data_IF_876101773630
#
_entry.id   IF_876101773630
#
_cell.length_a   1.000
_cell.length_b   1.000
_cell.length_c   1.000
_cell.angle_alpha   90.00
_cell.angle_beta   90.00
_cell.angle_gamma   90.00
#
_symmetry.space_group_name_H-M   'P 1'
#
loop_
_entity.id
_entity.type
_entity.pdbx_description
1 polymer ?
#
# COMPACT_ATOMS: atom_id res chain seq x y z
N UNK A 1 -9.91 -30.47 -27.29
CA UNK A 1 -10.88 -30.39 -26.14
C UNK A 1 -10.61 -28.72 -26.84
N UNK A 2 -11.67 -27.78 -26.34
CA UNK A 2 -11.71 -26.36 -26.55
C UNK A 2 -10.60 -25.63 -25.64
N UNK A 3 -9.63 -24.83 -25.91
CA UNK A 3 -8.56 -23.79 -25.44
C UNK A 3 -9.03 -23.01 -24.20
N UNK A 4 -8.75 -23.36 -23.21
CA UNK A 4 -9.23 -22.95 -21.66
C UNK A 4 -9.05 -21.46 -21.76
N UNK A 5 -9.33 -20.20 -21.50
CA UNK A 5 -9.06 -18.76 -21.64
C UNK A 5 -7.59 -18.20 -21.13
N UNK A 6 -7.49 -19.32 -19.79
CA UNK A 6 -5.39 -19.33 -19.42
C UNK A 6 -4.61 -20.04 -20.47
N UNK A 7 -5.19 -20.75 -21.16
CA UNK A 7 -3.93 -21.58 -22.00
C UNK A 7 -4.09 -20.61 -22.94
N UNK A 8 -5.33 -19.76 -23.56
CA UNK A 8 -5.12 -19.02 -24.72
C UNK A 8 -4.61 -17.89 -24.08
N UNK A 9 -4.67 -17.19 -23.23
CA UNK A 9 -3.69 -16.07 -22.50
C UNK A 9 -2.31 -16.30 -22.42
N UNK A 10 -2.05 -17.33 -21.94
CA UNK A 10 -0.30 -17.34 -21.62
C UNK A 10 0.10 -18.01 -23.33
N UNK A 11 -0.20 -18.79 -24.28
CA UNK A 11 0.03 -19.00 -25.72
C UNK A 11 -0.07 -17.30 -26.28
N UNK A 12 -0.70 -16.81 -25.92
CA UNK A 12 -0.84 -14.99 -27.42
C UNK A 12 0.66 -14.35 -26.10
N UNK A 13 0.63 -14.31 -25.06
CA UNK A 13 2.16 -14.11 -24.58
C UNK A 13 3.04 -14.27 -24.74
N UNK A 14 3.48 -15.57 -25.31
CA UNK A 14 4.54 -15.94 -25.47
C UNK A 14 4.57 -15.92 -27.08
N UNK A 15 3.63 -15.82 -27.50
CA UNK A 15 3.49 -15.50 -28.81
C UNK A 15 4.12 -13.84 -29.22
N UNK A 16 3.97 -13.25 -28.30
CA UNK A 16 4.11 -11.61 -28.44
C UNK A 16 5.60 -11.55 -27.30
N UNK A 17 5.64 -11.63 -26.45
CA UNK A 17 7.19 -11.73 -25.97
C UNK A 17 8.23 -12.39 -26.61
N UNK A 18 7.87 -13.17 -27.69
CA UNK A 18 8.64 -13.77 -28.64
C UNK A 18 8.83 -13.19 -29.81
N UNK A 19 7.88 -12.76 -30.40
CA UNK A 19 8.14 -11.13 -31.59
C UNK A 19 8.57 -9.92 -30.80
N UNK A 20 8.47 -9.61 -30.31
CA UNK A 20 8.94 -8.42 -29.26
C UNK A 20 10.04 -8.43 -28.82
N UNK A 21 9.95 -9.55 -28.11
CA UNK A 21 11.66 -9.91 -27.41
C UNK A 21 11.49 -8.91 -26.06
N UNK A 22 10.56 -9.27 -25.84
CA UNK A 22 10.37 -7.87 -24.05
C UNK A 22 9.11 -8.93 -23.81
N UNK A 23 9.15 -8.21 -22.20
CA UNK A 23 8.03 -8.66 -21.63
C UNK A 23 6.74 -7.80 -21.92
N UNK A 24 5.40 -8.54 -22.32
CA UNK A 24 4.65 -7.70 -21.83
C UNK A 24 4.10 -6.36 -21.02
N UNK A 25 4.49 -6.98 -20.00
CA UNK A 25 4.64 -5.63 -19.07
C UNK A 25 5.73 -4.55 -19.13
N UNK A 26 6.92 -4.75 -19.88
CA UNK A 26 7.73 -3.67 -19.78
C UNK A 26 7.59 -3.18 -21.13
N UNK A 27 6.52 -3.24 -21.83
CA UNK A 27 5.89 -1.97 -22.85
C UNK A 27 4.89 -1.49 -22.57
N UNK A 28 4.57 -0.68 -23.32
CA UNK A 28 2.97 -0.31 -23.09
C UNK A 28 2.29 -0.62 -24.20
N UNK A 29 2.82 -0.36 -25.57
CA UNK A 29 2.34 -0.35 -26.63
C UNK A 29 2.17 -1.46 -27.41
N UNK A 30 3.08 -2.76 -26.50
CA UNK A 30 2.87 -4.09 -26.85
C UNK A 30 1.57 -4.74 -26.16
N UNK A 31 1.86 -4.16 -24.69
CA UNK A 31 0.50 -4.31 -23.64
C UNK A 31 -0.67 -4.10 -24.29
N UNK A 32 -0.75 -3.41 -24.88
CA UNK A 32 -1.77 -2.43 -25.52
C UNK A 32 -2.52 -3.06 -26.48
N UNK A 33 -1.88 -3.53 -27.86
CA UNK A 33 -2.02 -4.47 -28.54
C UNK A 33 -2.51 -6.18 -28.21
N UNK A 34 -1.67 -6.83 -27.42
CA UNK A 34 -2.09 -7.72 -26.45
C UNK A 34 -3.31 -7.74 -26.09
N UNK A 35 -3.44 -6.66 -25.25
CA UNK A 35 -5.00 -6.66 -24.32
C UNK A 35 -5.72 -6.77 -25.45
N UNK A 36 -6.03 -5.44 -26.25
CA UNK A 36 -7.07 -5.92 -27.39
C UNK A 36 -7.38 -6.97 -28.18
N UNK A 37 -5.89 -7.42 -29.05
CA UNK A 37 -6.28 -9.11 -28.98
C UNK A 37 -6.77 -10.33 -28.27
N UNK A 38 -6.58 -9.85 -27.01
CA UNK A 38 -7.03 -11.00 -25.96
C UNK A 38 -8.82 -10.40 -25.57
N UNK A 39 -8.81 -9.41 -25.67
CA UNK A 39 -10.23 -8.34 -25.65
C UNK A 39 -11.29 -8.92 -27.00
N UNK A 40 -10.63 -9.14 -27.87
CA UNK A 40 -11.55 -9.43 -29.27
C UNK A 40 -12.01 -11.01 -28.77
N UNK A 41 -11.21 -11.65 -28.53
CA UNK A 41 -11.04 -13.09 -28.45
C UNK A 41 -12.52 -13.61 -27.73
N UNK A 42 -11.96 -12.77 -26.15
CA UNK A 42 -13.06 -12.53 -24.87
C UNK A 42 -14.52 -12.40 -25.59
N UNK A 43 -14.62 -11.13 -26.31
CA UNK A 43 -15.79 -10.70 -26.76
C UNK A 43 -16.36 -11.81 -27.55
N UNK A 44 -15.71 -12.12 -28.53
CA UNK A 44 -16.45 -13.64 -29.15
C UNK A 44 -16.70 -14.66 -28.42
N UNK A 45 -16.01 -15.34 -27.57
CA UNK A 45 -16.29 -16.11 -26.28
C UNK A 45 -17.90 -15.92 -25.50
N UNK A 46 -17.91 -14.05 -25.20
CA UNK A 46 -19.00 -14.12 -24.39
C UNK A 46 -20.68 -13.94 -25.12
N UNK A 47 -20.11 -13.92 -26.89
CA UNK A 47 -21.81 -14.53 -27.95
C UNK A 47 -21.58 -15.55 -27.81
N UNK A 48 -21.08 -16.40 -27.66
CA UNK A 48 -20.97 -18.00 -27.89
C UNK A 48 -21.31 -18.32 -26.19
N UNK A 49 -21.22 -18.21 -25.19
CA UNK A 49 -21.45 -18.52 -24.16
C UNK A 49 -21.47 -17.09 -23.05
N UNK A 50 -22.75 -16.70 -22.86
CA UNK A 50 -22.97 -15.60 -22.05
C UNK A 50 -23.18 -15.67 -20.80
N UNK A 51 -23.54 -16.55 -20.60
CA UNK A 51 -23.52 -17.13 -18.65
C UNK A 51 -22.15 -17.21 -18.37
N UNK A 52 -20.89 -17.71 -19.14
CA UNK A 52 -19.75 -17.62 -18.32
C UNK A 52 -18.88 -16.25 -17.54
N UNK A 53 -19.18 -16.68 -16.77
CA UNK A 53 -18.39 -16.00 -15.53
C UNK A 53 -17.21 -15.51 -15.78
N UNK A 54 -15.96 -16.70 -16.50
CA UNK A 54 -15.17 -16.53 -16.31
C UNK A 54 -14.22 -15.45 -17.12
N UNK A 55 -15.14 -15.49 -18.54
CA UNK A 55 -15.36 -15.34 -19.45
C UNK A 55 -15.66 -13.41 -19.51
N UNK A 56 -16.67 -13.09 -18.57
CA UNK A 56 -16.99 -11.59 -18.40
C UNK A 56 -16.08 -10.86 -17.48
N UNK A 57 -15.67 -11.79 -16.33
CA UNK A 57 -14.74 -11.54 -15.22
C UNK A 57 -13.29 -10.90 -15.70
N UNK A 58 -12.46 -12.13 -17.24
CA UNK A 58 -11.46 -11.76 -17.51
C UNK A 58 -12.08 -10.77 -18.94
N UNK A 59 -12.67 -10.24 -19.08
CA UNK A 59 -13.34 -9.15 -20.07
C UNK A 59 -13.17 -8.10 -19.54
N UNK A 60 -13.64 -7.65 -18.53
CA UNK A 60 -13.58 -6.84 -17.72
C UNK A 60 -12.35 -6.19 -17.25
N UNK A 61 -11.24 -7.30 -16.82
CA UNK A 61 -10.04 -7.09 -16.74
C UNK A 61 -9.28 -6.34 -17.63
N UNK A 62 -9.25 -7.29 -19.19
CA UNK A 62 -8.66 -6.36 -20.30
C UNK A 62 -9.54 -5.27 -20.14
N UNK A 63 -10.59 -4.73 -20.05
CA UNK A 63 -11.58 -3.24 -20.29
C UNK A 63 -10.28 -2.55 -19.17
N UNK A 64 -10.42 -2.46 -18.12
CA UNK A 64 -9.47 -2.19 -16.98
C UNK A 64 -7.55 -1.77 -17.97
N UNK A 65 -6.91 -2.96 -18.39
CA UNK A 65 -5.83 -2.76 -19.11
C UNK A 65 -6.00 -1.90 -20.26
N UNK A 66 -7.26 -1.76 -21.07
CA UNK A 66 -6.93 -0.98 -22.23
C UNK A 66 -7.36 0.46 -21.35
N UNK A 67 -7.63 0.72 -20.13
CA UNK A 67 -7.89 2.07 -19.49
C UNK A 67 -9.44 2.51 -19.35
N UNK A 68 -10.42 1.58 -19.39
CA UNK A 68 -11.60 1.50 -19.92
C UNK A 68 -12.60 1.06 -18.51
N UNK A 69 -12.09 1.86 -17.56
CA UNK A 69 -12.70 1.53 -16.23
C UNK A 69 -13.71 1.44 -16.30
N UNK A 70 -14.79 2.69 -16.90
CA UNK A 70 -16.38 2.77 -17.05
C UNK A 70 -16.94 1.62 -17.72
N UNK A 71 -15.99 1.01 -18.64
CA UNK A 71 -16.49 -0.49 -19.43
C UNK A 71 -16.09 -1.09 -18.25
N UNK A 72 -15.80 -1.51 -17.74
CA UNK A 72 -15.39 -2.91 -16.32
C UNK A 72 -16.10 -2.94 -15.63
N UNK A 73 -17.09 -2.23 -15.38
CA UNK A 73 -17.85 -1.92 -13.99
C UNK A 73 -19.38 -1.68 -14.82
N UNK A 74 -19.14 -1.66 -16.17
CA UNK A 74 -20.87 -1.34 -16.69
C UNK A 74 -21.12 -2.53 -17.35
N UNK A 75 -20.03 -3.11 -17.48
CA UNK A 75 -19.88 -4.81 -18.34
C UNK A 75 -20.59 -6.24 -16.97
N UNK A 76 -20.02 -5.69 -15.98
CA UNK A 76 -19.86 -7.00 -14.62
C UNK A 76 -21.97 -6.12 -14.07
N UNK A 77 -21.66 -4.92 -13.74
CA UNK A 77 -23.12 -4.69 -13.60
C UNK A 77 -24.55 -5.03 -14.54
N UNK A 78 -24.28 -4.72 -15.94
CA UNK A 78 -24.68 -5.37 -16.70
C UNK A 78 -24.90 -6.91 -17.21
N UNK A 79 -24.23 -8.13 -16.56
CA UNK A 79 -24.23 -9.21 -16.25
C UNK A 79 -24.77 -9.25 -14.88
N UNK A 80 -24.82 -8.92 -13.91
CA UNK A 80 -25.46 -9.15 -13.14
C UNK A 80 -27.04 -8.69 -12.79
N UNK A 81 -27.37 -7.41 -13.83
CA UNK A 81 -28.89 -7.24 -14.07
C UNK A 81 -29.62 -8.50 -14.95
N UNK A 82 -28.90 -8.77 -15.84
CA UNK A 82 -29.45 -9.61 -16.87
C UNK A 82 -29.41 -11.52 -16.11
N UNK A 83 -28.37 -11.63 -15.90
CA UNK A 83 -28.15 -13.31 -15.29
C UNK A 83 -28.16 -13.78 -13.91
N UNK A 84 -28.47 -12.57 -12.97
CA UNK A 84 -28.31 -13.13 -11.84
C UNK A 84 -29.59 -13.67 -11.08
N UNK A 85 -30.26 -14.33 -11.54
CA UNK A 85 -31.19 -15.42 -11.76
C UNK A 85 -30.86 -16.87 -11.63
N UNK A 86 -30.20 -17.02 -12.73
CA UNK A 86 -29.30 -18.31 -13.45
C UNK A 86 -27.83 -18.44 -13.02
N UNK A 87 -27.55 -17.44 -12.42
CA UNK A 87 -26.09 -17.39 -11.38
C UNK A 87 -25.86 -18.34 -10.17
N UNK A 88 -24.70 -19.41 -9.77
CA UNK A 88 -24.62 -19.37 -8.12
C UNK A 88 -24.28 -18.70 -7.35
N UNK A 89 -24.51 -18.56 -6.18
CA UNK A 89 -24.49 -17.82 -5.35
C UNK A 89 -22.75 -17.69 -5.52
N UNK A 90 -21.51 -18.96 -5.33
CA UNK A 90 -20.32 -18.71 -5.98
C UNK A 90 -19.68 -17.81 -7.00
N UNK A 91 -20.76 -18.05 -8.35
CA UNK A 91 -20.27 -16.94 -9.18
C UNK A 91 -20.80 -15.41 -8.67
N UNK A 92 -22.26 -15.48 -8.32
CA UNK A 92 -22.52 -14.10 -7.88
C UNK A 92 -21.48 -13.16 -7.01
N UNK A 93 -20.86 -14.28 -6.00
CA UNK A 93 -19.81 -13.52 -5.16
C UNK A 93 -18.65 -13.28 -5.80
N UNK A 94 -18.12 -13.63 -6.72
CA UNK A 94 -16.91 -13.85 -7.97
C UNK A 94 -17.21 -12.28 -8.44
N UNK A 95 -18.64 -12.36 -8.93
CA UNK A 95 -18.72 -11.07 -9.50
C UNK A 95 -18.43 -9.61 -9.32
N UNK A 96 -19.39 -9.75 -7.82
CA UNK A 96 -19.61 -8.59 -6.68
C UNK A 96 -18.11 -8.54 -6.24
N UNK A 97 -16.95 -9.30 -5.96
CA UNK A 97 -15.77 -9.69 -5.47
C UNK A 97 -15.03 -8.40 -6.71
N UNK A 98 -14.96 -8.46 -7.68
CA UNK A 98 -14.45 -7.77 -9.03
C UNK A 98 -15.11 -6.32 -9.36
N UNK A 99 -16.38 -6.48 -8.90
CA UNK A 99 -17.02 -4.69 -8.66
C UNK A 99 -16.63 -4.11 -7.66
N UNK A 100 -16.23 -4.75 -6.51
CA UNK A 100 -16.01 -3.77 -5.48
C UNK A 100 -14.26 -3.02 -5.83
N UNK A 101 -13.47 -4.16 -6.53
CA UNK A 101 -12.47 -4.07 -7.07
C UNK A 101 -12.53 -2.71 -7.91
N UNK A 102 -13.23 -2.20 -8.59
CA UNK A 102 -12.98 -1.03 -9.35
C UNK A 102 -13.60 -0.18 -8.87
N UNK A 103 -14.35 -0.11 -7.79
CA UNK A 103 -14.55 1.02 -7.13
C UNK A 103 -13.73 1.56 -6.01
N UNK A 104 -12.45 0.71 -6.23
CA UNK A 104 -11.80 1.10 -4.86
C UNK A 104 -11.37 2.29 -4.76
N UNK A 105 -10.67 2.85 -5.74
CA UNK A 105 -10.02 4.13 -6.13
C UNK A 105 -10.81 5.58 -5.49
N UNK A 106 -12.00 5.56 -5.83
CA UNK A 106 -12.58 6.59 -4.91
C UNK A 106 -13.21 6.31 -3.83
N UNK A 107 -13.07 5.30 -2.75
CA UNK A 107 -13.77 4.73 -1.51
C UNK A 107 -15.16 4.48 -1.63
N UNK A 108 -15.92 4.47 -2.35
CA UNK A 108 -16.97 4.46 -2.14
C UNK A 108 -17.87 3.23 -1.69
N UNK A 109 -19.20 4.05 -1.43
CA UNK A 109 -20.00 3.16 -0.36
C UNK A 109 -20.44 1.60 -1.31
N UNK A 110 -20.55 1.38 -2.40
CA UNK A 110 -20.46 0.92 -3.59
C UNK A 110 -19.57 -0.69 -3.14
N UNK A 111 -18.17 -0.28 -3.01
CA UNK A 111 -16.74 -1.16 -2.33
C UNK A 111 -17.48 -2.15 -1.56
N UNK A 112 -18.27 -1.08 -0.45
CA UNK A 112 -18.13 -2.22 1.03
C UNK A 112 -19.51 -2.89 0.75
N UNK A 113 -20.50 -2.04 0.13
CA UNK A 113 -21.49 -2.80 -0.37
C UNK A 113 -21.65 -3.86 -1.01
N UNK A 114 -20.87 -4.30 -1.97
CA UNK A 114 -20.06 -5.13 -2.71
C UNK A 114 -19.80 -6.71 -2.47
N UNK A 115 -18.65 -5.97 -1.67
CA UNK A 115 -18.10 -6.57 -0.86
C UNK A 115 -19.11 -7.74 0.18
N UNK A 116 -20.00 -6.80 1.34
CA UNK A 116 -20.72 -7.56 1.97
C UNK A 116 -21.59 -7.91 1.46
N UNK A 117 -21.92 -7.87 -0.05
CA UNK A 117 -22.84 -8.97 -0.19
C UNK A 117 -22.20 -10.25 -0.90
N UNK A 118 -20.99 -9.98 -1.79
CA UNK A 118 -19.84 -11.53 -1.26
C UNK A 118 -19.94 -12.25 -0.17
N UNK A 119 -19.44 -11.75 0.77
CA UNK A 119 -19.35 -12.02 2.19
C UNK A 119 -21.22 -12.99 2.79
N UNK A 120 -21.93 -12.20 2.27
CA UNK A 120 -23.53 -12.64 2.93
C UNK A 120 -23.84 -14.35 1.53
N UNK A 121 -23.40 -14.27 1.03
CA UNK A 121 -23.32 -15.35 0.11
C UNK A 121 -22.18 -16.38 0.32
N UNK A 122 -21.26 -16.25 0.87
CA UNK A 122 -20.43 -17.17 1.46
C UNK A 122 -19.34 -17.33 0.88
N UNK A 123 -18.99 -16.29 -0.28
CA UNK A 123 -17.49 -15.96 -0.92
C UNK A 123 -16.74 -17.69 -0.40
N UNK A 124 -16.06 -18.55 -1.29
CA UNK A 124 -15.31 -19.07 -1.24
C UNK A 124 -14.08 -19.05 -1.79
N UNK A 125 -13.74 -17.10 -1.79
CA UNK A 125 -12.91 -16.65 -2.46
C UNK A 125 -12.18 -16.26 -1.49
N UNK A 126 -10.90 -15.91 -0.99
CA UNK A 126 -9.73 -15.44 -0.41
C UNK A 126 -9.75 -14.07 -0.15
N UNK A 127 -10.01 -13.46 -1.72
CA UNK A 127 -9.93 -11.74 -2.48
C UNK A 127 -11.10 -11.19 -1.50
N UNK A 128 -12.10 -11.38 -1.66
CA UNK A 128 -13.22 -10.84 -1.20
C UNK A 128 -12.70 -10.56 0.05
N UNK A 129 -12.63 -11.26 1.12
CA UNK A 129 -12.02 -10.85 2.28
C UNK A 129 -11.12 -10.21 2.45
N UNK A 130 -9.55 -10.62 2.06
CA UNK A 130 -8.52 -9.88 1.67
C UNK A 130 -9.24 -8.21 1.04
N UNK A 131 -9.70 -8.20 -0.17
CA UNK A 131 -10.90 -6.27 -0.28
C UNK A 131 -11.66 -5.96 1.10
N UNK A 132 -12.02 -6.84 1.60
CA UNK A 132 -12.89 -6.22 2.85
C UNK A 132 -12.04 -5.98 3.91
N UNK A 133 -11.10 -6.52 4.23
CA UNK A 133 -10.31 -6.10 5.43
C UNK A 133 -9.22 -5.01 4.66
N UNK A 134 -8.62 -4.79 3.62
CA UNK A 134 -8.11 -3.93 2.91
C UNK A 134 -8.87 -2.33 3.14
N UNK A 135 -10.54 -2.71 2.41
CA UNK A 135 -11.66 -1.72 2.89
C UNK A 135 -11.67 -1.02 4.61
N UNK A 136 -11.87 -1.89 5.01
CA UNK A 136 -11.45 -1.87 6.59
C UNK A 136 -10.21 -1.29 7.34
N UNK A 137 -9.20 -1.39 6.85
CA UNK A 137 -7.95 -0.93 6.81
C UNK A 137 -7.54 0.53 6.52
N UNK A 138 -7.90 1.03 5.09
CA UNK A 138 -7.91 2.20 5.19
C UNK A 138 -8.79 2.95 5.34
N UNK A 139 -10.12 2.21 6.22
CA UNK A 139 -10.46 3.63 7.02
C UNK A 139 -10.16 3.73 8.73
N UNK A 140 -9.52 3.00 9.06
CA UNK A 140 -8.24 3.04 10.03
C UNK A 140 -7.64 3.93 9.63
N UNK A 141 -6.74 3.75 8.50
CA UNK A 141 -5.34 5.23 8.45
C UNK A 141 -6.05 6.25 8.17
N UNK A 142 -7.50 6.63 7.60
CA UNK A 142 -8.31 7.74 7.82
C UNK A 142 -8.35 8.50 9.16
N UNK A 143 -9.16 7.66 10.04
CA UNK A 143 -9.59 8.63 10.93
C UNK A 143 -9.38 7.63 12.40
N UNK A 144 -8.34 6.93 12.63
CA UNK A 144 -7.59 6.61 13.31
C UNK A 144 -8.74 5.34 14.19
N UNK A 145 -9.93 4.80 13.62
CA UNK A 145 -11.11 3.75 14.19
C UNK A 145 -10.17 2.26 14.52
N UNK A 146 -10.41 2.04 15.50
CA UNK A 146 -9.41 0.87 16.01
C UNK A 146 -11.28 -0.14 15.99
N UNK A 147 -12.04 0.58 16.12
CA UNK A 147 -13.56 -0.38 15.56
C UNK A 147 -13.56 -0.83 14.01
N UNK A 148 -12.94 0.10 13.28
CA UNK A 148 -12.57 -0.26 11.55
C UNK A 148 -10.87 -1.39 11.67
N UNK A 149 -10.10 -0.77 12.37
CA UNK A 149 -8.81 -1.94 12.43
C UNK A 149 -9.00 -3.18 13.11
N UNK A 150 -10.04 -3.43 14.11
CA UNK A 150 -10.72 -4.24 14.31
C UNK A 150 -11.89 -5.49 12.96
N UNK A 151 -12.32 -4.81 12.42
CA UNK A 151 -13.33 -4.99 11.84
C UNK A 151 -12.36 -5.91 10.05
N UNK A 152 -11.13 -5.16 10.07
CA UNK A 152 -10.04 -5.28 8.60
C UNK A 152 -9.48 -6.75 9.50
N UNK A 153 -9.25 -6.64 11.06
CA UNK A 153 -8.16 -8.03 11.74
C UNK A 153 -9.10 -9.23 11.36
N UNK A 154 -10.53 -8.96 11.52
CA UNK A 154 -11.99 -10.24 11.37
C UNK A 154 -11.87 -10.72 10.03
N UNK A 155 -11.90 -9.83 9.20
CA UNK A 155 -11.98 -10.05 7.93
C UNK A 155 -10.33 -10.91 7.25
N UNK A 156 -9.55 -9.99 7.47
CA UNK A 156 -8.03 -11.10 7.48
C UNK A 156 -7.91 -12.72 8.15
N UNK A 157 -8.63 -13.00 9.17
CA UNK A 157 -8.72 -13.49 9.85
C UNK A 157 -10.02 -15.09 9.27
N UNK A 158 -11.00 -14.33 8.50
CA UNK A 158 -11.87 -15.22 7.86
C UNK A 158 -11.33 -15.57 6.48
N UNK A 159 -10.63 -14.93 5.93
CA UNK A 159 -10.02 -15.07 4.77
C UNK A 159 -9.17 -15.94 4.38
N UNK A 160 -7.62 -15.99 6.12
CA UNK A 160 -6.92 -17.36 6.49
C UNK A 160 -8.27 -18.39 6.63
N UNK A 161 -9.20 -18.53 7.14
CA UNK A 161 -9.98 -19.42 7.39
C UNK A 161 -10.43 -20.45 5.85
N UNK A 162 -10.39 -19.44 4.50
CA UNK A 162 -10.70 -19.81 3.32
C UNK A 162 -9.66 -20.60 2.95
N UNK A 163 -8.24 -19.63 2.97
CA UNK A 163 -7.18 -19.68 2.21
C UNK A 163 -5.84 -19.54 2.94
N UNK A 164 -4.87 -19.49 3.48
CA UNK A 164 -3.56 -19.32 3.99
C UNK A 164 -2.74 -18.90 2.69
N UNK A 165 -2.60 -17.68 2.11
CA UNK A 165 -1.74 -17.16 1.20
C UNK A 165 -0.53 -16.21 2.16
N UNK A 166 0.10 -16.04 1.50
CA UNK A 166 1.33 -14.79 2.40
C UNK A 166 0.39 -13.35 2.81
N UNK A 167 0.09 -12.86 1.62
CA UNK A 167 -0.75 -11.63 1.59
C UNK A 167 -1.44 -11.37 2.87
N UNK A 168 -2.51 -11.85 2.30
CA UNK A 168 -4.06 -12.48 3.78
C UNK A 168 -3.11 -12.54 5.48
N UNK A 169 -2.02 -13.50 5.63
CA UNK A 169 -1.66 -13.98 6.88
C UNK A 169 -0.49 -12.56 7.27
N UNK A 170 0.24 -11.64 6.03
CA UNK A 170 0.79 -10.31 6.41
C UNK A 170 -0.07 -9.65 7.02
N UNK A 171 -1.30 -9.45 6.08
CA UNK A 171 -1.80 -8.39 6.56
C UNK A 171 -2.50 -8.43 8.00
N UNK A 172 -2.40 -9.99 8.48
CA UNK A 172 -3.49 -10.40 9.80
C UNK A 172 -2.66 -10.05 10.84
N UNK A 173 -1.32 -9.93 10.88
CA UNK A 173 0.07 -9.55 11.58
C UNK A 173 -0.12 -8.39 11.38
N UNK A 174 0.01 -7.36 10.35
CA UNK A 174 -0.20 -6.10 10.68
C UNK A 174 -1.33 -5.14 11.65
N UNK A 175 -2.40 -5.87 11.48
CA UNK A 175 -3.60 -5.32 12.20
C UNK A 175 -3.14 -5.95 13.59
N UNK A 176 -2.82 -7.12 14.07
CA UNK A 176 -2.31 -7.29 15.14
C UNK A 176 -0.80 -6.28 15.92
N UNK A 177 -0.25 -6.15 14.93
CA UNK A 177 0.62 -4.85 15.57
C UNK A 177 0.15 -3.44 15.85
N UNK A 178 -0.80 -3.32 14.77
CA UNK A 178 -1.98 -1.93 14.81
C UNK A 178 -2.51 -2.38 16.55
N UNK A 179 -2.68 -3.13 16.52
CA UNK A 179 -3.21 -3.30 17.92
C UNK A 179 -2.99 -3.76 18.93
N UNK A 180 -1.33 -3.09 18.63
CA UNK A 180 -0.49 -3.07 19.69
C UNK A 180 -0.23 -4.78 20.48
N UNK A 181 -0.57 -5.76 19.77
CA UNK A 181 -0.38 -7.35 20.28
C UNK A 181 0.95 -7.80 19.60
N UNK A 182 1.48 -7.20 19.98
CA UNK A 182 2.97 -7.39 19.13
C UNK A 182 3.39 -8.78 19.24
N UNK A 183 3.64 -9.52 20.69
CA UNK A 183 4.21 -10.90 20.39
C UNK A 183 2.75 -11.71 19.92
N UNK A 184 1.71 -11.40 19.45
CA UNK A 184 1.02 -12.54 18.34
C UNK A 184 1.55 -12.33 16.79
N UNK A 185 1.65 -10.39 16.83
CA UNK A 185 1.83 -10.39 15.38
C UNK A 185 3.36 -10.73 15.18
N UNK A 186 4.46 -10.96 15.91
CA UNK A 186 5.67 -11.34 15.61
C UNK A 186 5.63 -12.87 15.55
N UNK A 187 4.57 -13.13 16.31
CA UNK A 187 4.38 -15.19 16.21
C UNK A 187 4.41 -15.07 14.66
N UNK A 188 3.71 -14.54 14.12
CA UNK A 188 2.84 -14.41 12.79
C UNK A 188 3.85 -14.28 11.49
N UNK A 189 4.51 -13.18 11.60
CA UNK A 189 5.94 -12.65 11.06
C UNK A 189 7.15 -13.92 11.11
N UNK A 190 7.20 -14.25 11.92
CA UNK A 190 8.00 -15.15 12.34
C UNK A 190 8.07 -16.62 11.11
N UNK A 191 6.75 -16.88 11.41
CA UNK A 191 6.22 -18.15 10.56
C UNK A 191 6.43 -17.78 9.61
N UNK A 192 5.69 -16.84 8.77
CA UNK A 192 5.66 -16.34 7.54
C UNK A 192 7.37 -16.57 6.83
N UNK A 193 8.37 -15.85 7.89
CA UNK A 193 9.62 -15.69 7.65
C UNK A 193 10.43 -17.31 7.48
N UNK A 194 9.98 -17.66 7.95
CA UNK A 194 10.39 -19.76 7.71
C UNK A 194 9.57 -20.02 6.30
N UNK A 195 8.57 -19.31 5.94
CA UNK A 195 8.38 -20.08 4.63
C UNK A 195 8.84 -19.19 3.51
N UNK A 196 9.06 -17.62 3.59
CA UNK A 196 9.01 -16.65 2.79
C UNK A 196 10.67 -16.07 3.07
N UNK A 197 11.68 -16.33 3.46
CA UNK A 197 12.77 -16.23 3.72
C UNK A 197 13.64 -15.01 3.28
N UNK A 198 13.37 -14.30 2.19
CA UNK A 198 13.77 -13.74 1.29
C UNK A 198 12.73 -12.48 1.63
N UNK A 199 11.97 -12.34 2.39
CA UNK A 199 11.07 -11.02 2.32
C UNK A 199 11.20 -9.89 3.60
N UNK A 200 11.98 -9.13 2.89
CA UNK A 200 12.05 -7.83 4.19
C UNK A 200 10.89 -7.29 4.72
N UNK A 201 10.13 -7.00 4.12
CA UNK A 201 8.78 -6.99 5.29
C UNK A 201 8.71 -7.23 6.61
N UNK A 202 8.79 -8.66 6.41
CA UNK A 202 8.81 -9.74 7.64
C UNK A 202 9.94 -9.71 8.28
N UNK A 203 11.10 -9.38 8.24
CA UNK A 203 12.11 -8.43 8.91
C UNK A 203 12.09 -7.17 9.71
N UNK A 204 11.29 -6.49 8.80
CA UNK A 204 11.13 -4.79 9.34
C UNK A 204 9.87 -5.37 10.57
N UNK A 205 8.64 -5.82 9.82
CA UNK A 205 7.47 -6.39 11.01
C UNK A 205 7.79 -6.84 12.42
N UNK A 206 8.80 -8.36 12.39
CA UNK A 206 9.70 -8.70 13.18
C UNK A 206 10.25 -7.63 14.35
N UNK A 207 11.34 -6.81 13.66
CA UNK A 207 11.86 -5.55 14.33
C UNK A 207 11.29 -4.70 14.74
N UNK A 208 10.20 -4.34 14.36
CA UNK A 208 9.21 -3.44 14.86
C UNK A 208 8.44 -3.76 15.92
N UNK A 209 8.00 -5.21 15.97
CA UNK A 209 7.62 -5.99 17.11
C UNK A 209 8.75 -5.78 18.34
N UNK A 210 9.85 -6.26 18.37
CA UNK A 210 10.84 -6.32 19.17
C UNK A 210 11.39 -4.76 19.73
N UNK A 211 10.96 -4.11 18.88
CA UNK A 211 11.29 -2.26 19.59
C UNK A 211 10.17 -2.13 20.75
N UNK A 212 8.84 -2.34 20.14
CA UNK A 212 8.01 -2.33 21.11
C UNK A 212 8.03 -3.10 22.48
N UNK A 213 8.14 -4.29 22.01
CA UNK A 213 8.13 -5.96 23.49
C UNK A 213 9.96 -5.28 23.93
N UNK A 214 11.04 -4.41 23.67
CA UNK A 214 11.93 -3.93 24.75
C UNK A 214 13.29 -4.72 24.46
N UNK A 215 12.78 -5.30 23.39
CA UNK A 215 13.99 -6.49 22.65
C UNK A 215 14.59 -5.87 22.11
N UNK A 216 15.72 -4.37 22.55
CA UNK A 216 16.51 -3.61 21.67
C UNK A 216 17.92 -4.29 20.94
N UNK A 217 18.23 -5.73 21.86
CA UNK A 217 19.22 -6.08 20.62
C UNK A 217 19.25 -6.90 19.50
N UNK A 218 18.03 -7.49 19.55
CA UNK A 218 17.33 -8.30 19.10
C UNK A 218 16.85 -7.59 17.26
N UNK A 219 15.95 -6.24 17.86
CA UNK A 219 15.50 -5.23 16.94
C UNK A 219 16.67 -4.85 16.15
N UNK A 220 17.75 -4.31 16.63
CA UNK A 220 19.05 -3.95 16.30
C UNK A 220 19.60 -4.69 15.23
N UNK A 221 19.99 -5.76 15.71
CA UNK A 221 20.53 -7.35 14.57
C UNK A 221 19.52 -7.45 13.42
N UNK A 222 18.28 -7.34 13.44
CA UNK A 222 17.21 -7.55 12.12
C UNK A 222 17.62 -6.05 11.59
N UNK A 223 17.32 -5.13 11.84
CA UNK A 223 17.32 -3.89 11.40
C UNK A 223 18.66 -3.77 10.28
N UNK A 224 19.63 -3.94 10.73
CA UNK A 224 21.14 -4.35 10.20
C UNK A 224 20.87 -5.35 9.26
N UNK A 225 19.62 -6.48 8.74
CA UNK A 225 20.24 -7.23 7.90
C UNK A 225 19.12 -6.83 6.96
N UNK A 226 18.54 -5.52 6.98
CA UNK A 226 17.24 -4.89 6.36
C UNK A 226 18.04 -4.49 4.91
N UNK A 227 17.67 -4.91 3.65
CA UNK A 227 18.06 -4.25 2.31
C UNK A 227 16.65 -3.50 2.24
N UNK A 228 17.76 -2.24 1.25
CA UNK A 228 16.80 -1.03 0.71
C UNK A 228 16.80 -1.12 -0.62
N UNK A 229 15.80 -0.26 -1.54
CA UNK A 229 15.37 -0.24 -2.56
C UNK A 229 16.10 -0.30 -3.71
N UNK A 230 17.33 -0.34 -3.51
CA UNK A 230 18.22 -0.52 -4.41
C UNK A 230 18.89 -1.60 -5.20
N UNK A 231 18.36 -2.47 -4.03
CA UNK A 231 19.30 -4.27 -4.14
C UNK A 231 18.31 -5.10 -4.56
N UNK A 232 17.53 -4.69 -5.78
CA UNK A 232 16.51 -5.72 -6.45
C UNK A 232 16.58 -7.05 -6.36
N UNK A 233 17.78 -7.41 -6.03
CA UNK A 233 18.12 -9.13 -5.79
C UNK A 233 17.53 -9.66 -4.46
N UNK A 234 16.87 -8.58 -3.20
CA UNK A 234 16.60 -9.04 -2.32
C UNK A 234 15.08 -8.84 -2.17
N UNK A 235 14.66 -8.30 -2.71
CA UNK A 235 12.88 -8.09 -2.94
C UNK A 235 12.37 -8.68 -4.44
N UNK A 236 11.38 -9.14 -3.50
CA UNK A 236 9.74 -9.08 -4.02
C UNK A 236 9.00 -9.02 -4.36
N UNK A 237 8.14 -8.59 -5.09
CA UNK A 237 7.04 -7.99 -5.54
C UNK A 237 6.23 -7.40 -4.20
N UNK A 238 6.58 -6.03 -3.83
CA UNK A 238 5.72 -5.81 -2.72
C UNK A 238 6.15 -5.73 -1.46
N UNK A 239 7.59 -5.88 -2.12
CA UNK A 239 8.56 -6.12 -0.54
C UNK A 239 9.54 -4.92 -0.37
N UNK A 240 9.18 -3.64 -0.73
CA UNK A 240 10.33 -2.36 -0.75
C UNK A 240 9.96 -2.01 0.71
N UNK A 241 11.05 -1.67 1.23
CA UNK A 241 11.50 -1.15 2.46
C UNK A 241 11.82 0.32 2.06
N UNK A 242 11.46 1.19 2.68
CA UNK A 242 12.30 2.63 2.35
C UNK A 242 12.90 3.14 3.71
N UNK A 243 13.70 3.98 3.39
CA UNK A 243 14.38 4.44 4.38
C UNK A 243 14.13 4.75 6.01
N UNK A 244 13.37 5.60 5.43
CA UNK A 244 12.63 6.50 6.88
C UNK A 244 12.25 5.08 7.70
N UNK A 245 11.66 4.26 7.26
CA UNK A 245 10.67 2.64 7.92
C UNK A 245 12.48 2.38 8.55
N UNK A 246 13.40 2.08 8.63
CA UNK A 246 14.88 1.45 8.78
C UNK A 246 15.57 2.95 9.60
N UNK A 247 15.18 3.88 9.82
CA UNK A 247 15.60 5.02 10.63
C UNK A 247 15.09 5.46 11.69
N UNK A 248 13.61 5.44 11.65
CA UNK A 248 12.47 5.73 12.85
C UNK A 248 12.67 4.58 13.62
N UNK A 249 13.15 3.59 13.45
CA UNK A 249 13.41 2.75 14.33
C UNK A 249 14.45 2.70 15.24
N UNK A 250 15.55 3.25 14.28
CA UNK A 250 16.72 3.61 15.45
C UNK A 250 16.54 5.01 16.22
N UNK A 251 15.73 5.39 15.99
CA UNK A 251 15.33 6.60 16.32
C UNK A 251 14.46 6.03 17.59
N UNK A 252 13.31 5.50 17.66
CA UNK A 252 11.93 4.64 18.79
C UNK A 252 12.98 4.30 19.90
N UNK A 253 14.47 3.51 19.16
CA UNK A 253 15.19 2.48 20.32
C UNK A 253 16.33 3.78 21.17
N UNK A 254 15.95 4.90 20.41
CA UNK A 254 17.17 5.92 20.97
C UNK A 254 18.91 5.84 20.50
N UNK A 255 18.59 4.91 19.51
CA UNK A 255 20.02 4.88 18.92
C UNK A 255 20.41 6.36 18.20
N UNK A 256 20.51 7.40 18.43
CA UNK A 256 20.42 8.44 17.80
C UNK A 256 21.90 8.76 16.67
N UNK A 257 22.91 8.21 16.78
CA UNK A 257 24.02 8.15 16.43
C UNK A 257 23.69 7.54 15.25
N UNK A 258 23.26 5.99 15.35
CA UNK A 258 22.50 5.42 13.74
C UNK A 258 21.78 5.84 13.34
N UNK A 259 20.85 6.67 13.74
CA UNK A 259 19.93 7.18 13.03
C UNK A 259 20.17 8.28 12.06
N UNK A 260 21.26 9.54 13.09
CA UNK A 260 21.45 10.41 12.02
C UNK A 260 22.67 9.86 10.61
N UNK A 261 23.29 9.16 11.21
CA UNK A 261 24.12 8.35 10.04
C UNK A 261 23.26 7.60 8.79
N UNK A 262 22.14 7.11 9.32
CA UNK A 262 21.19 6.71 8.13
C UNK A 262 20.51 7.99 7.31
N UNK A 263 20.08 8.75 8.13
CA UNK A 263 19.18 9.78 7.55
C UNK A 263 20.30 10.61 6.30
N UNK A 264 21.84 10.87 7.32
CA UNK A 264 22.70 11.47 6.13
C UNK A 264 22.84 10.41 4.76
N UNK A 265 22.60 9.42 4.73
CA UNK A 265 22.67 8.39 3.47
C UNK A 265 21.47 8.76 2.24
N UNK A 266 20.37 8.78 2.98
CA UNK A 266 19.24 9.47 2.67
C UNK A 266 18.94 11.30 2.05
N UNK A 267 20.23 11.69 2.27
CA UNK A 267 19.90 13.48 2.07
C UNK A 267 19.31 13.98 0.69
N UNK A 268 19.56 12.77 -0.38
CA UNK A 268 19.36 13.66 -1.90
C UNK A 268 17.87 12.91 -1.67
N UNK A 269 16.76 12.39 -1.07
CA UNK A 269 15.65 12.19 -1.36
C UNK A 269 14.67 12.05 -0.30
N UNK A 270 15.00 12.53 1.26
CA UNK A 270 14.19 12.83 2.03
C UNK A 270 14.22 14.41 2.56
N UNK A 271 13.10 14.99 2.61
CA UNK A 271 13.05 15.83 3.65
C UNK A 271 13.40 15.40 5.09
N UNK A 272 14.15 16.01 5.44
CA UNK A 272 15.01 15.37 6.89
C UNK A 272 14.54 16.22 7.63
N UNK A 273 13.92 17.86 7.30
CA UNK A 273 13.44 18.69 8.31
C UNK A 273 12.52 18.26 9.31
N UNK A 274 12.62 18.36 10.50
CA UNK A 274 11.49 17.67 11.20
C UNK A 274 12.32 17.62 12.81
N UNK A 275 11.04 17.55 13.54
CA UNK A 275 11.39 17.41 15.44
C UNK A 275 12.33 16.10 15.49
N UNK A 276 12.12 14.89 14.72
CA UNK A 276 12.70 13.44 15.53
C UNK A 276 14.56 14.07 15.18
N UNK A 277 15.00 14.60 13.91
CA UNK A 277 16.25 14.86 12.99
C UNK A 277 16.82 15.73 14.27
N UNK A 278 15.87 17.08 14.46
CA UNK A 278 16.93 18.30 15.59
C UNK A 278 17.01 17.59 16.85
N UNK A 279 15.98 16.66 17.59
CA UNK A 279 16.18 16.36 18.61
C UNK A 279 17.42 14.75 18.74
N UNK A 280 18.04 14.44 17.82
CA UNK A 280 18.98 13.22 17.09
C UNK A 280 20.03 14.06 17.51
N UNK A 281 20.22 15.55 16.63
CA UNK A 281 21.19 16.32 16.69
C UNK A 281 21.68 17.10 17.73
N UNK A 282 20.57 17.35 18.82
CA UNK A 282 21.03 18.29 20.28
C UNK A 282 21.37 17.30 20.98
N UNK A 283 20.64 15.91 20.88
CA UNK A 283 20.55 14.88 22.40
C UNK A 283 22.49 14.08 21.84
N UNK A 284 22.96 14.49 20.31
CA UNK A 284 24.12 13.74 20.22
C UNK A 284 25.39 14.97 20.52
N UNK A 285 25.23 15.69 21.13
CA UNK A 285 25.92 17.25 21.27
C UNK A 285 26.82 17.95 19.59
N UNK A 286 25.92 17.42 18.18
CA UNK A 286 25.69 17.87 17.47
C UNK A 286 25.33 19.83 17.24
N UNK A 287 25.26 20.71 18.06
CA UNK A 287 24.73 21.87 18.18
C UNK A 287 25.34 22.57 16.94
N UNK A 288 26.58 22.66 16.23
CA UNK A 288 26.81 23.38 15.30
C UNK A 288 25.12 23.21 14.07
N UNK A 289 25.72 21.78 13.87
CA UNK A 289 24.40 21.10 12.95
C UNK A 289 22.95 21.87 13.28
N UNK A 290 22.69 21.17 14.28
CA UNK A 290 21.64 21.91 14.72
C UNK A 290 21.23 22.75 14.55
N UNK A 291 21.69 24.07 14.62
CA UNK A 291 21.37 25.08 14.18
C UNK A 291 21.59 25.83 12.88
N UNK A 292 22.75 24.81 12.36
CA UNK A 292 22.63 25.39 10.86
C UNK A 292 21.43 24.98 10.20
N UNK A 293 20.92 23.45 10.57
CA UNK A 293 19.32 22.86 9.86
C UNK A 293 18.36 23.60 10.30
N UNK A 294 17.96 24.28 11.52
CA UNK A 294 16.98 25.00 12.12
C UNK A 294 16.99 26.47 11.30
N UNK A 295 18.63 27.05 11.18
CA UNK A 295 17.98 27.96 10.26
C UNK A 295 18.00 28.22 8.78
N UNK A 296 18.26 27.09 8.09
CA UNK A 296 18.11 26.92 6.49
C UNK A 296 16.85 26.14 6.55
N UNK A 297 16.49 25.83 7.42
CA UNK A 297 15.14 25.33 7.25
C UNK A 297 13.35 26.97 7.94
N UNK A 298 14.16 27.43 8.65
CA UNK A 298 13.64 28.73 8.55
C UNK A 298 13.74 29.73 7.29
N UNK A 299 14.93 29.54 6.73
CA UNK A 299 14.62 30.40 5.16
C UNK A 299 14.16 30.08 4.38
N UNK A 300 14.19 28.84 4.17
CA UNK A 300 13.46 28.14 3.23
C UNK A 300 12.00 28.41 3.48
N UNK A 301 11.22 28.23 4.48
CA UNK A 301 9.75 28.16 4.90
C UNK A 301 9.28 30.13 4.89
N UNK A 302 10.50 31.01 5.08
CA UNK A 302 10.29 32.08 4.64
C UNK A 302 10.24 32.67 3.22
N UNK A 303 11.24 31.94 2.39
CA UNK A 303 11.60 31.87 1.40
C UNK A 303 9.91 31.49 0.37
N UNK A 304 9.31 30.45 0.93
CA UNK A 304 8.12 29.69 0.45
C UNK A 304 6.91 30.85 0.16
N UNK A 305 7.01 31.76 1.62
CA UNK A 305 5.90 32.53 2.08
C UNK A 305 5.74 33.60 0.89
N UNK A 306 7.40 34.73 0.36
CA UNK A 306 7.44 35.44 0.39
C UNK A 306 7.19 34.84 -1.51
N UNK A 307 7.75 33.78 -2.25
CA UNK A 307 7.27 33.57 -3.32
C UNK A 307 5.59 33.02 -3.65
N UNK A 308 5.26 32.91 -2.48
CA UNK A 308 3.59 32.73 -2.52
C UNK A 308 2.90 34.46 -2.51
N UNK A 309 3.81 35.47 -2.07
CA UNK A 309 2.98 36.72 -1.72
C UNK A 309 3.44 37.43 -3.34
N UNK A 310 4.29 37.06 -4.06
CA UNK A 310 4.89 37.21 -5.29
C UNK A 310 4.14 36.69 -6.29
N UNK A 311 3.65 35.74 -6.45
CA UNK A 311 2.72 35.17 -7.36
C UNK A 311 1.52 35.63 -7.62
N UNK A 312 1.08 36.42 -8.97
CA UNK A 312 -0.15 37.16 -9.15
C UNK A 312 -1.07 36.37 -9.43
N UNK A 313 -1.09 35.12 -10.12
CA UNK A 313 -1.90 34.38 -10.63
C UNK A 313 -2.80 33.42 -9.76
N UNK A 314 -3.30 33.66 -8.19
CA UNK A 314 -4.06 32.80 -7.69
C UNK A 314 -5.46 32.69 -8.20
N UNK A 315 -6.24 31.74 -8.08
CA UNK A 315 -7.17 31.88 -8.41
C UNK A 315 -8.84 32.33 -7.00
N UNK A 316 -7.84 32.61 -6.10
CA UNK A 316 -8.82 33.37 -6.07
C UNK A 316 -7.35 33.75 -4.78
N UNK A 317 -7.96 35.21 -3.50
CA UNK A 317 -6.78 36.32 -2.82
C UNK A 317 -7.22 35.10 -1.45
N UNK A 318 -8.26 34.07 -1.10
CA UNK A 318 -8.33 33.25 -0.09
C UNK A 318 -7.77 32.38 -0.07
N UNK A 319 -7.57 32.06 -1.52
CA UNK A 319 -6.51 30.75 -1.49
C UNK A 319 -4.95 30.94 -1.19
N UNK A 320 -4.62 31.96 -1.87
CA UNK A 320 -3.22 32.62 -1.39
C UNK A 320 -3.21 32.52 -0.14
N UNK A 321 -4.00 33.50 0.69
CA UNK A 321 -3.83 33.40 2.26
C UNK A 321 -3.77 32.36 2.63
N UNK A 322 -4.85 31.56 2.27
CA UNK A 322 -4.91 29.87 3.28
C UNK A 322 -3.17 29.50 2.44
N UNK A 323 -2.58 29.24 1.64
CA UNK A 323 -1.06 29.04 1.34
C UNK A 323 -0.17 29.94 2.56
N UNK A 324 -0.18 31.21 2.39
CA UNK A 324 0.13 31.73 3.28
C UNK A 324 0.74 31.55 4.94
N UNK A 325 -1.00 31.17 5.37
CA UNK A 325 -0.83 30.95 6.76
C UNK A 325 -0.55 29.62 6.85
N UNK A 326 -0.91 29.03 5.92
CA UNK A 326 0.12 27.10 6.09
C UNK A 326 1.77 27.19 6.35
N UNK A 327 2.21 27.94 5.62
CA UNK A 327 3.70 28.44 5.97
C UNK A 327 3.77 29.02 7.24
N UNK A 328 3.28 30.19 7.77
CA UNK A 328 3.54 30.94 9.12
C UNK A 328 3.12 30.22 10.37
N UNK A 329 2.16 28.94 10.33
CA UNK A 329 1.97 28.00 10.63
C UNK A 329 3.38 27.09 10.89
N UNK A 330 3.80 26.64 9.88
CA UNK A 330 4.67 25.74 9.84
C UNK A 330 5.99 26.13 10.54
N UNK A 331 6.46 27.50 10.42
CA UNK A 331 7.16 27.96 11.15
C UNK A 331 7.33 28.60 12.30
N UNK A 332 5.76 28.59 12.76
CA UNK A 332 5.55 28.86 13.89
C UNK A 332 5.80 27.68 14.94
N UNK A 333 5.58 26.22 14.31
CA UNK A 333 6.14 24.53 14.39
C UNK A 333 7.07 24.30 14.72
N UNK A 334 8.04 25.18 14.05
CA UNK A 334 9.55 24.73 13.86
C UNK A 334 9.85 25.24 15.08
N UNK A 335 9.78 26.75 15.33
CA UNK A 335 9.98 27.74 16.51
C UNK A 335 10.09 27.12 17.90
N UNK A 336 9.02 26.72 18.09
CA UNK A 336 8.44 25.70 19.13
C UNK A 336 8.88 24.53 19.26
N UNK A 337 9.12 23.84 18.46
CA UNK A 337 9.85 21.91 18.58
C UNK A 337 11.14 22.55 19.23
N UNK A 338 11.98 23.26 18.13
CA UNK A 338 13.39 23.91 18.80
C UNK A 338 13.42 24.45 20.04
N UNK A 339 12.91 25.20 20.49
CA UNK A 339 12.63 25.53 21.76
C UNK A 339 12.26 24.06 22.91
N UNK A 340 11.36 23.58 22.78
CA UNK A 340 11.24 22.39 23.32
C UNK A 340 11.99 21.85 23.29
N UNK A 341 12.86 20.95 22.69
CA UNK A 341 13.86 20.15 22.15
C UNK A 341 15.07 20.69 23.46
N UNK A 342 15.34 22.02 23.47
CA UNK A 342 16.76 23.11 23.91
C UNK A 342 16.25 23.39 25.26
N UNK A 343 15.32 23.17 25.72
CA UNK A 343 14.61 23.80 27.26
C UNK A 343 13.99 23.16 28.05
N UNK A 344 12.82 22.14 27.43
CA UNK A 344 12.00 20.82 28.37
C UNK A 344 12.51 19.68 27.83
N UNK A 345 13.39 19.34 27.30
CA UNK A 345 13.84 18.11 27.26
C UNK A 345 13.20 17.54 25.91
N UNK A 346 12.05 17.76 25.40
CA UNK A 346 11.14 17.33 24.65
C UNK A 346 11.63 16.60 23.75
N UNK A 347 11.37 15.06 23.98
CA UNK A 347 11.80 14.06 22.67
C UNK A 347 10.23 14.30 21.58
N UNK A 348 10.23 13.98 20.61
CA UNK A 348 9.59 14.19 19.40
C UNK A 348 9.01 12.88 19.50
N UNK A 349 7.18 12.54 19.27
CA UNK A 349 7.26 11.06 19.19
C UNK A 349 7.05 10.96 17.65
N UNK A 350 7.74 9.63 17.54
CA UNK A 350 7.60 8.70 16.15
C UNK A 350 7.16 7.41 16.63
N UNK A 351 5.91 7.26 15.60
CA UNK A 351 5.44 5.77 15.84
C UNK A 351 5.99 4.82 14.75
N UNK A 352 5.77 3.67 15.06
CA UNK A 352 6.57 2.88 13.77
C UNK A 352 5.06 2.42 13.47
N UNK A 353 4.42 2.12 11.94
CA UNK A 353 3.58 1.88 11.92
C UNK A 353 4.15 0.42 10.55
N UNK A 354 2.81 -0.19 10.58
CA UNK A 354 2.82 -1.11 9.30
C UNK A 354 1.84 -1.16 8.08
N UNK A 355 1.97 -1.43 7.23
CA UNK A 355 0.86 -1.39 6.49
C UNK A 355 0.64 -2.47 5.62
N UNK A 356 -0.79 -3.11 5.43
CA UNK A 356 -0.95 -4.37 4.65
C UNK A 356 -0.92 -3.94 3.06
N UNK A 357 -0.19 -5.38 2.47
CA UNK A 357 0.35 -5.24 0.67
C UNK A 357 -1.62 -4.89 0.40
N UNK A 358 -1.08 -3.53 -0.56
CA UNK A 358 -2.12 -3.09 -1.04
C UNK A 358 -2.09 -3.59 -2.64
N UNK A 359 -3.03 -4.30 -2.87
CA UNK A 359 -2.90 -5.16 -4.44
C UNK A 359 -4.32 -5.73 -4.89
N UNK A 360 -3.98 -5.82 -6.01
CA UNK A 360 -5.13 -6.23 -6.75
C UNK A 360 -5.65 -7.46 -6.27
N UNK A 361 -7.48 -7.55 -5.55
CA UNK A 361 -7.67 -8.22 -5.06
C UNK A 361 -8.98 -9.22 -6.30
N UNK A 362 -8.66 -9.02 -7.77
CA UNK A 362 -9.75 -9.67 -8.54
C UNK A 362 -9.64 -11.13 -8.83
N UNK A 363 -10.54 -11.61 -8.26
CA UNK A 363 -10.02 -12.88 -8.45
C UNK A 363 -9.87 -13.41 -9.49
N UNK A 364 -9.04 -14.44 -9.85
CA UNK A 364 -8.34 -14.88 -10.97
C UNK A 364 -8.16 -13.68 -11.84
N UNK A 365 -7.29 -12.72 -11.19
CA UNK A 365 -6.93 -11.63 -12.49
C UNK A 365 -5.40 -12.40 -13.00
N UNK A 366 -5.31 -12.28 -14.65
CA UNK A 366 -4.17 -12.66 -15.32
C UNK A 366 -3.64 -11.83 -15.83
N UNK A 367 -3.63 -10.48 -15.12
CA UNK A 367 -2.55 -9.43 -15.18
C UNK A 367 -1.55 -9.37 -13.62
N UNK A 368 -2.27 -10.13 -12.43
CA UNK A 368 -1.57 -9.57 -11.20
C UNK A 368 -1.50 -10.99 -10.50
N UNK A 369 -1.60 -12.25 -11.00
CA UNK A 369 -1.63 -13.15 -10.42
C UNK A 369 -0.22 -14.23 -10.95
N UNK A 370 0.37 -13.80 -10.98
CA UNK A 370 2.44 -14.51 -11.37
C UNK A 370 2.93 -15.05 -10.48
#
# INVERSE_FOLDING_TARGET
MAVTIREYWQNLKTEYETAYKVSIFSDYNVLMQYAERFGSYLRGLMQEHPLDVDVVCALATVEQVLRHEENSIQLLEDFLETYSGELSDTDKARVYTNLAFYYNDERHIKEYDYLSVAVKLNSPYIETYRGLALYHFSSYEDNGSIEALTKSLQAFEKGISVSNGYEISYGYAVCLFELKKYEKAKTIFEQLLLKYPNRMRLLLGIAYCDVYLGNKKQALDRLKKIKLGSDVAYYLSNDEIYDFEVFNAYYVLGEYELFLAECAKAEEDCDLSGGPYYFGLWTTNQHKLFHREVDKQRTELLECIEDVKAVEDFDSEEEKQSYIQSWEDDLEALSTVVHKIKHENYKPVVELKLYPIYGCYLIDCLFHNF
#
